data_IF_297129889584
#
_entry.id   IF_297129889584
#
_cell.length_a   1.000
_cell.length_b   1.000
_cell.length_c   1.000
_cell.angle_alpha   90.00
_cell.angle_beta   90.00
_cell.angle_gamma   90.00
#
_symmetry.space_group_name_H-M   'P 1'
#
loop_
_entity.id
_entity.type
_entity.pdbx_description
1 polymer ?
#
# COMPACT_ATOMS: atom_id res chain seq x y z
N UNK A 1 26.82 -15.93 62.18
CA UNK A 1 25.00 -16.46 61.99
C UNK A 1 25.18 -14.76 61.06
N UNK A 2 24.15 -14.59 60.14
CA UNK A 2 24.29 -13.57 58.79
C UNK A 2 25.70 -12.93 58.20
N UNK A 3 25.19 -12.93 57.02
CA UNK A 3 24.39 -12.24 56.32
C UNK A 3 24.76 -12.68 54.87
N UNK A 4 24.15 -12.51 53.54
CA UNK A 4 24.63 -11.79 52.50
C UNK A 4 23.23 -11.64 51.46
N UNK A 5 22.84 -10.34 51.21
CA UNK A 5 22.44 -9.52 50.59
C UNK A 5 23.46 -9.58 49.31
N UNK A 6 22.71 -10.22 47.53
CA UNK A 6 23.58 -10.29 46.77
C UNK A 6 22.85 -9.22 45.85
N UNK A 7 23.69 -8.18 45.61
CA UNK A 7 23.38 -6.76 44.56
C UNK A 7 23.65 -7.92 42.75
N UNK A 8 22.57 -7.78 41.83
CA UNK A 8 22.53 -8.16 41.10
C UNK A 8 23.17 -7.20 40.10
N UNK A 9 24.45 -7.00 40.18
CA UNK A 9 25.85 -6.61 39.84
C UNK A 9 26.47 -7.36 38.87
N UNK A 10 26.12 -8.60 39.11
CA UNK A 10 27.10 -9.58 38.36
C UNK A 10 26.63 -10.81 37.50
N UNK A 11 25.24 -10.73 36.81
CA UNK A 11 25.56 -11.28 36.29
C UNK A 11 26.32 -10.97 33.97
N UNK A 12 27.45 -11.15 34.38
CA UNK A 12 28.52 -11.41 33.74
C UNK A 12 28.03 -12.15 32.30
N UNK A 13 28.36 -11.77 31.88
CA UNK A 13 28.55 -12.79 30.13
C UNK A 13 29.25 -14.20 30.22
N UNK A 14 29.16 -14.44 31.32
CA UNK A 14 30.83 -15.74 31.12
C UNK A 14 29.63 -17.16 31.82
N UNK A 15 28.33 -17.49 31.58
CA UNK A 15 27.91 -18.25 31.84
C UNK A 15 27.56 -19.32 30.43
N UNK A 16 28.16 -18.66 29.73
CA UNK A 16 27.84 -19.50 28.25
C UNK A 16 29.37 -20.26 27.89
N UNK A 17 29.56 -21.62 28.90
CA UNK A 17 30.89 -22.24 28.35
C UNK A 17 30.31 -23.27 27.68
N UNK A 18 30.64 -23.02 26.58
CA UNK A 18 30.79 -23.57 25.63
C UNK A 18 31.78 -25.30 25.56
N UNK A 19 31.75 -26.18 25.99
CA UNK A 19 32.34 -27.16 25.25
C UNK A 19 31.96 -27.97 24.03
N UNK A 20 32.55 -27.44 22.84
CA UNK A 20 33.14 -28.52 22.06
C UNK A 20 33.96 -28.40 20.92
N UNK A 21 34.85 -28.91 20.96
CA UNK A 21 35.93 -28.70 19.93
C UNK A 21 35.75 -30.21 18.82
N UNK A 22 35.23 -29.44 18.09
CA UNK A 22 34.57 -29.89 16.59
C UNK A 22 33.76 -29.45 16.10
N UNK A 23 34.43 -29.17 14.55
CA UNK A 23 33.64 -28.30 12.92
C UNK A 23 32.31 -29.44 13.08
N UNK A 24 31.18 -28.87 13.58
CA UNK A 24 30.14 -29.05 13.07
C UNK A 24 29.14 -27.87 13.38
N UNK A 25 27.74 -27.52 12.93
CA UNK A 25 27.27 -26.91 13.56
C UNK A 25 27.26 -25.68 15.14
N UNK A 26 27.44 -24.54 14.64
CA UNK A 26 27.30 -23.39 15.96
C UNK A 26 25.72 -23.88 16.28
N UNK A 27 25.29 -23.35 17.31
CA UNK A 27 23.66 -23.30 17.56
C UNK A 27 23.29 -21.70 16.77
N UNK A 28 22.34 -21.86 16.22
CA UNK A 28 22.27 -20.42 15.76
C UNK A 28 21.27 -19.88 16.77
N UNK A 29 22.37 -19.02 17.66
CA UNK A 29 21.96 -17.99 18.42
C UNK A 29 21.56 -17.09 18.00
N UNK A 30 20.82 -16.66 17.28
CA UNK A 30 19.99 -15.17 16.79
C UNK A 30 20.06 -14.11 17.18
N UNK A 31 21.08 -12.98 17.16
CA UNK A 31 21.82 -12.05 17.13
C UNK A 31 20.98 -10.93 16.88
N UNK A 32 20.61 -10.04 17.83
CA UNK A 32 20.18 -8.72 17.22
C UNK A 32 19.22 -7.91 16.50
N UNK A 33 18.01 -7.89 17.23
CA UNK A 33 17.36 -6.84 16.98
C UNK A 33 17.00 -5.07 16.84
N UNK A 34 17.62 -4.54 15.59
CA UNK A 34 17.81 -2.93 16.55
C UNK A 34 15.98 -2.59 15.82
N UNK A 35 15.47 -1.98 17.41
CA UNK A 35 13.79 -1.38 17.23
C UNK A 35 13.99 0.07 17.53
N UNK A 36 14.82 0.84 16.15
CA UNK A 36 13.88 2.38 16.07
C UNK A 36 12.70 2.33 15.35
N UNK A 37 11.86 2.19 16.20
CA UNK A 37 10.33 2.21 15.59
C UNK A 37 10.03 0.94 14.43
N UNK A 38 10.72 0.19 14.13
CA UNK A 38 10.38 -0.36 12.75
C UNK A 38 11.19 -1.85 13.17
N UNK A 39 11.38 -2.37 14.26
CA UNK A 39 11.91 -3.84 14.48
C UNK A 39 12.17 -5.18 13.42
N UNK A 40 13.53 -4.03 13.27
CA UNK A 40 14.22 -5.43 11.96
C UNK A 40 15.34 -6.22 12.33
N UNK A 41 15.47 -7.26 11.30
CA UNK A 41 16.40 -8.01 11.69
C UNK A 41 18.19 -7.08 10.91
N UNK A 42 19.13 -7.41 11.93
CA UNK A 42 20.48 -6.34 11.31
C UNK A 42 21.63 -6.87 11.22
N UNK A 43 21.69 -8.01 12.10
CA UNK A 43 22.67 -8.62 12.16
C UNK A 43 22.17 -9.92 12.38
N UNK A 44 21.33 -10.79 11.17
CA UNK A 44 21.36 -12.20 10.73
C UNK A 44 21.09 -12.52 8.88
N UNK A 45 20.91 -13.44 8.64
CA UNK A 45 20.96 -13.76 7.34
C UNK A 45 19.73 -13.05 6.62
N UNK A 46 19.12 -12.61 7.79
CA UNK A 46 17.12 -12.15 6.98
C UNK A 46 17.40 -10.28 7.42
N UNK A 47 19.01 -10.02 7.28
CA UNK A 47 18.87 -8.28 7.77
C UNK A 47 17.68 -7.36 6.74
N UNK A 48 17.31 -6.77 7.20
CA UNK A 48 16.20 -5.79 6.88
C UNK A 48 14.41 -6.07 7.10
N UNK A 49 14.13 -7.60 7.23
CA UNK A 49 12.93 -8.13 7.31
C UNK A 49 12.46 -7.29 8.73
N UNK A 50 11.04 -7.59 9.27
CA UNK A 50 10.41 -7.25 9.93
C UNK A 50 10.44 -8.80 10.94
N UNK A 51 10.75 -8.22 12.56
CA UNK A 51 10.99 -9.41 13.35
C UNK A 51 9.61 -9.73 13.36
N UNK A 52 8.53 -9.59 13.11
CA UNK A 52 7.20 -9.87 13.52
C UNK A 52 7.08 -11.21 11.92
N UNK A 53 7.28 -10.72 10.99
CA UNK A 53 7.34 -11.85 9.83
C UNK A 53 7.83 -12.96 10.03
N UNK A 54 9.43 -12.96 10.96
CA UNK A 54 10.10 -14.19 10.96
C UNK A 54 9.82 -14.92 12.32
N UNK A 55 9.39 -13.79 13.36
CA UNK A 55 9.11 -14.34 14.50
C UNK A 55 7.84 -14.01 15.41
N UNK A 56 6.57 -13.82 14.82
CA UNK A 56 5.70 -13.50 14.82
C UNK A 56 4.95 -14.05 16.17
N UNK A 57 5.41 -15.12 17.03
CA UNK A 57 5.03 -15.66 18.29
C UNK A 57 5.51 -14.98 19.21
N UNK A 58 6.91 -14.69 18.89
CA UNK A 58 7.99 -13.57 20.18
C UNK A 58 7.08 -12.41 19.91
N UNK A 59 6.66 -11.72 19.09
CA UNK A 59 6.56 -10.32 18.63
C UNK A 59 5.00 -10.75 19.20
N UNK A 60 4.26 -11.60 19.17
CA UNK A 60 2.51 -11.56 19.83
C UNK A 60 2.85 -11.54 21.59
N UNK A 61 3.61 -11.96 21.92
CA UNK A 61 3.49 -12.33 23.38
C UNK A 61 4.57 -11.06 23.36
N UNK A 62 5.80 -10.26 23.06
CA UNK A 62 5.90 -8.80 23.37
C UNK A 62 4.84 -7.68 23.35
N UNK A 63 4.23 -7.92 22.45
CA UNK A 63 2.74 -6.98 22.30
C UNK A 63 2.19 -7.21 23.74
N UNK A 64 1.34 -8.79 23.91
CA UNK A 64 1.29 -8.85 25.09
C UNK A 64 1.44 -8.72 26.35
N UNK A 65 2.84 -8.44 26.90
CA UNK A 65 3.38 -8.10 27.97
C UNK A 65 3.80 -6.71 27.96
N UNK A 66 2.91 -6.04 27.49
CA UNK A 66 3.18 -4.19 27.29
C UNK A 66 4.81 -3.52 27.23
N UNK A 67 5.89 -5.12 26.27
CA UNK A 67 6.93 -4.87 26.06
C UNK A 67 7.06 -3.77 25.05
N UNK A 68 6.37 -3.80 23.73
CA UNK A 68 5.89 -3.56 22.85
C UNK A 68 4.59 -2.87 22.45
N UNK A 69 4.35 -1.58 22.05
CA UNK A 69 2.76 -1.07 21.58
C UNK A 69 2.76 -1.00 20.34
N UNK A 70 1.40 -1.39 19.55
CA UNK A 70 1.26 -1.51 18.21
C UNK A 70 0.44 -0.14 18.16
N UNK A 71 0.88 0.51 17.25
CA UNK A 71 0.29 2.01 16.76
C UNK A 71 -0.03 1.69 15.22
N UNK A 72 -1.58 2.44 14.86
CA UNK A 72 -1.92 2.59 13.56
C UNK A 72 -1.87 3.58 12.77
N UNK A 73 -0.28 3.84 11.75
CA UNK A 73 -0.56 5.34 10.72
C UNK A 73 -1.80 5.22 9.82
N UNK A 74 -1.75 6.50 9.61
CA UNK A 74 -2.40 6.59 8.42
C UNK A 74 -2.22 7.53 7.48
N UNK A 75 -2.48 6.98 6.10
CA UNK A 75 -1.86 7.26 4.95
C UNK A 75 -2.70 7.81 4.05
N UNK A 76 -3.05 9.25 4.02
CA UNK A 76 -4.31 9.35 2.87
C UNK A 76 -4.22 10.03 1.93
N UNK A 77 -2.67 9.70 0.69
CA UNK A 77 -2.23 9.94 -0.08
C UNK A 77 -1.25 8.78 -0.56
N UNK A 78 -1.54 7.48 -0.24
CA UNK A 78 -1.10 6.39 -0.64
C UNK A 78 -1.85 6.58 -2.37
N UNK A 79 -0.91 5.32 -3.12
CA UNK A 79 -1.44 4.85 -4.37
C UNK A 79 -1.76 3.20 -4.15
N UNK A 80 -2.96 2.88 -4.56
CA UNK A 80 -3.20 1.79 -4.43
C UNK A 80 -3.43 1.27 -5.77
N UNK A 81 -3.54 0.15 -6.25
CA UNK A 81 -3.81 -1.08 -7.52
C UNK A 81 -5.06 -0.75 -7.52
N UNK A 82 -5.40 -0.18 -8.63
CA UNK A 82 -7.34 -0.35 -8.85
C UNK A 82 -8.07 -1.48 -9.51
N UNK A 83 -8.13 -2.66 -8.84
CA UNK A 83 -8.54 -3.49 -9.09
C UNK A 83 -10.13 -2.52 -9.65
N UNK A 84 -9.68 -2.20 -10.80
CA UNK A 84 -11.03 -2.62 -11.83
C UNK A 84 -11.42 -3.64 -12.34
N UNK A 85 -12.65 -4.33 -11.62
CA UNK A 85 -13.67 -5.14 -11.83
C UNK A 85 -14.13 -4.31 -13.15
N UNK A 86 -13.49 -5.18 -14.42
CA UNK A 86 -13.95 -4.49 -15.72
C UNK A 86 -15.30 -5.44 -16.14
N UNK A 87 -16.28 -4.18 -15.40
CA UNK A 87 -17.30 -4.05 -16.19
C UNK A 87 -17.47 -3.48 -16.93
N UNK A 88 -17.58 -4.54 -18.29
CA UNK A 88 -17.30 -3.66 -19.54
C UNK A 88 -18.38 -3.16 -19.52
N UNK A 89 -18.25 -1.76 -19.31
CA UNK A 89 -19.30 -0.48 -19.19
C UNK A 89 -19.62 0.74 -20.69
N UNK A 90 -20.42 0.08 -21.71
CA UNK A 90 -20.31 0.52 -22.94
C UNK A 90 -19.95 0.64 -24.22
N UNK A 91 -19.88 -0.39 -24.95
CA UNK A 91 -19.81 -0.03 -26.53
C UNK A 91 -20.23 1.13 -26.78
N UNK A 92 -19.35 2.44 -27.02
CA UNK A 92 -19.75 3.47 -27.69
C UNK A 92 -20.51 3.23 -28.86
N UNK A 93 -21.64 4.06 -29.30
CA UNK A 93 -21.73 3.83 -30.67
C UNK A 93 -21.51 4.25 -32.11
N UNK A 94 -20.10 4.72 -31.61
CA UNK A 94 -18.97 4.57 -32.68
C UNK A 94 -18.17 3.75 -32.45
N UNK A 95 -17.89 3.04 -31.73
CA UNK A 95 -17.20 1.67 -31.62
C UNK A 95 -16.60 0.89 -33.21
N UNK A 96 -18.31 0.42 -33.74
CA UNK A 96 -17.89 -0.11 -34.96
C UNK A 96 -17.59 0.78 -36.29
N UNK A 97 -17.56 1.95 -36.33
CA UNK A 97 -16.68 2.93 -36.98
C UNK A 97 -15.09 2.57 -35.62
N UNK A 98 -14.94 3.23 -35.27
CA UNK A 98 -13.24 2.44 -34.91
C UNK A 98 -12.54 1.81 -35.24
N UNK A 99 -13.36 0.32 -35.09
CA UNK A 99 -13.32 -0.93 -35.34
C UNK A 99 -12.86 -0.95 -36.90
N UNK A 100 -13.86 -0.61 -37.71
CA UNK A 100 -13.55 -0.40 -39.41
C UNK A 100 -12.38 0.62 -39.44
N UNK A 101 -12.28 1.22 -39.01
CA UNK A 101 -10.86 2.50 -39.47
C UNK A 101 -9.60 1.49 -38.56
N UNK A 102 -9.65 1.11 -37.67
CA UNK A 102 -8.36 0.03 -37.53
C UNK A 102 -8.23 -0.55 -38.51
N UNK A 103 -9.26 -1.49 -38.66
CA UNK A 103 -9.02 -2.77 -40.36
C UNK A 103 -8.75 -1.84 -41.04
N UNK A 104 -9.40 -0.57 -41.66
CA UNK A 104 -9.15 -0.02 -43.21
C UNK A 104 -7.01 0.46 -42.61
N UNK A 105 -7.16 0.76 -41.41
CA UNK A 105 -5.59 1.02 -41.45
C UNK A 105 -4.75 0.20 -41.72
N UNK A 106 -5.16 -0.41 -41.13
CA UNK A 106 -4.39 -2.17 -40.95
C UNK A 106 -4.18 -2.34 -42.26
N UNK A 107 -5.17 -2.87 -43.03
CA UNK A 107 -5.32 -2.81 -44.81
C UNK A 107 -4.37 -2.06 -45.39
N UNK A 108 -4.61 -0.18 -45.10
CA UNK A 108 -3.32 0.62 -45.72
C UNK A 108 -2.26 0.34 -45.60
N UNK A 109 -1.64 -0.38 -44.43
CA UNK A 109 -0.25 -0.45 -43.61
C UNK A 109 -0.19 -1.92 -44.32
N UNK A 110 -0.46 -3.29 -44.57
CA UNK A 110 -0.25 -4.04 -45.31
C UNK A 110 0.06 -3.58 -46.25
N UNK A 111 -0.70 -2.46 -47.60
CA UNK A 111 -0.63 -2.58 -48.38
C UNK A 111 0.49 -1.39 -49.02
N UNK A 112 0.95 -0.74 -48.03
CA UNK A 112 2.09 0.23 -47.81
C UNK A 112 3.13 -1.07 -47.72
N UNK A 113 3.11 -2.02 -46.87
CA UNK A 113 4.15 -3.01 -46.74
C UNK A 113 4.46 -3.97 -48.22
N UNK A 114 3.19 -4.24 -48.82
CA UNK A 114 3.37 -4.72 -50.59
C UNK A 114 3.90 -3.84 -51.41
N UNK A 115 3.64 -2.83 -51.14
CA UNK A 115 4.34 -1.32 -51.99
C UNK A 115 5.44 -1.49 -51.67
N UNK A 116 5.82 -1.34 -51.12
CA UNK A 116 7.38 -1.25 -50.60
C UNK A 116 8.42 -2.55 -50.86
N UNK A 117 7.50 -3.97 -50.59
CA UNK A 117 8.42 -5.11 -51.06
C UNK A 117 8.54 -4.88 -52.53
N UNK A 118 7.69 -4.31 -53.70
CA UNK A 118 7.64 -4.43 -55.03
C UNK A 118 8.17 -2.53 -55.72
N UNK A 119 8.50 -1.60 -55.17
CA UNK A 119 10.01 -1.27 -55.38
C UNK A 119 10.95 -0.78 -54.44
N UNK A 120 11.97 -1.51 -55.06
CA UNK A 120 13.12 -1.03 -54.29
C UNK A 120 13.60 0.24 -52.76
N UNK A 121 14.16 -0.78 -51.77
CA UNK A 121 15.58 -0.77 -51.62
C UNK A 121 15.56 -1.30 -50.01
N UNK A 122 17.11 -2.34 -50.78
CA UNK A 122 17.73 -3.54 -49.84
C UNK A 122 17.80 -2.23 -48.98
N UNK A 123 18.29 -1.20 -48.75
CA UNK A 123 19.20 -0.53 -47.87
C UNK A 123 18.49 0.85 -47.05
N UNK A 124 18.49 0.26 -45.44
CA UNK A 124 18.54 0.66 -44.81
C UNK A 124 18.04 0.68 -43.63
N UNK A 125 19.05 -0.47 -42.79
CA UNK A 125 18.62 -1.06 -41.47
C UNK A 125 17.78 -0.57 -40.34
N UNK A 126 16.62 -1.00 -39.95
CA UNK A 126 16.60 -1.45 -38.36
C UNK A 126 15.52 -1.64 -37.58
N UNK A 127 15.38 -2.94 -36.72
CA UNK A 127 14.29 -3.47 -36.43
C UNK A 127 13.41 -1.93 -35.39
N UNK A 128 12.44 -2.05 -35.69
CA UNK A 128 11.29 -1.74 -35.12
C UNK A 128 9.96 -2.54 -34.25
N UNK A 129 10.63 -3.73 -33.63
CA UNK A 129 9.60 -4.40 -33.37
C UNK A 129 9.26 -3.91 -31.48
N UNK A 130 8.09 -3.10 -31.82
CA UNK A 130 7.24 -2.61 -30.76
C UNK A 130 7.01 -3.51 -29.93
N UNK A 131 7.53 -3.99 -28.95
CA UNK A 131 7.15 -4.87 -27.95
C UNK A 131 5.48 -4.35 -27.12
N UNK A 132 4.37 -5.06 -27.64
CA UNK A 132 3.34 -5.01 -26.34
C UNK A 132 3.63 -4.63 -24.93
N UNK A 133 2.91 -2.98 -24.98
CA UNK A 133 2.91 -2.40 -23.63
C UNK A 133 1.97 -3.27 -22.67
N UNK A 134 2.76 -3.86 -21.82
CA UNK A 134 1.79 -4.50 -20.72
C UNK A 134 1.08 -3.63 -20.25
N UNK A 135 -0.45 -4.14 -19.62
CA UNK A 135 -1.26 -3.58 -19.44
C UNK A 135 -1.07 -2.54 -17.77
N UNK A 136 -0.97 -1.27 -18.25
CA UNK A 136 -0.72 -0.02 -17.50
C UNK A 136 -1.58 -0.34 -16.33
N UNK A 137 -1.44 -0.85 -15.27
CA UNK A 137 -1.66 -1.18 -13.82
C UNK A 137 -2.47 0.49 -13.59
N UNK A 138 -3.62 0.38 -13.63
CA UNK A 138 -4.15 2.30 -13.06
C UNK A 138 -3.94 2.00 -11.53
N UNK A 139 -3.00 2.81 -11.13
CA UNK A 139 -2.95 4.13 -9.71
C UNK A 139 -3.93 4.83 -9.18
N UNK A 140 -4.53 4.45 -8.39
CA UNK A 140 -5.51 5.56 -7.78
C UNK A 140 -5.24 5.93 -6.36
N UNK A 141 -5.67 7.05 -6.33
CA UNK A 141 -5.43 7.37 -4.48
C UNK A 141 -5.88 6.68 -3.53
N UNK A 142 -5.59 6.14 -2.58
CA UNK A 142 -6.27 5.48 -1.63
C UNK A 142 -6.01 5.53 -0.16
N UNK A 143 -6.56 5.73 0.65
CA UNK A 143 -5.99 5.34 2.11
C UNK A 143 -6.01 4.11 2.57
N UNK A 144 -4.46 4.46 2.89
CA UNK A 144 -3.54 2.61 3.46
C UNK A 144 -3.84 3.37 5.08
N UNK A 145 -3.89 2.25 5.98
CA UNK A 145 -3.29 1.71 7.07
C UNK A 145 -2.42 0.98 7.25
N UNK A 146 -1.44 1.26 8.25
CA UNK A 146 0.20 0.90 8.60
C UNK A 146 -0.04 0.09 9.82
N UNK A 147 0.57 -0.65 10.31
CA UNK A 147 0.64 -0.82 11.84
C UNK A 147 2.04 -0.36 12.19
N UNK A 148 2.32 0.30 12.84
CA UNK A 148 3.87 1.10 13.71
C UNK A 148 3.68 -0.09 14.99
N UNK A 149 5.07 -0.07 15.32
CA UNK A 149 5.29 -1.10 16.63
C UNK A 149 6.66 -0.04 17.21
N UNK A 150 6.11 0.58 18.55
CA UNK A 150 6.83 1.43 19.47
C UNK A 150 6.97 0.46 20.84
N UNK A 151 8.64 0.83 21.22
CA UNK A 151 8.95 0.21 22.64
C UNK A 151 8.52 0.98 23.80
N UNK A 152 8.31 0.31 24.70
CA UNK A 152 8.32 0.94 25.99
C UNK A 152 9.48 1.29 27.08
N UNK A 153 9.88 2.25 27.33
CA UNK A 153 11.30 2.40 27.62
C UNK A 153 11.62 2.06 29.34
N UNK A 154 10.83 0.91 29.99
CA UNK A 154 10.57 0.77 31.02
C UNK A 154 11.42 -0.95 31.27
N UNK A 155 11.73 -1.32 29.71
CA UNK A 155 12.28 -2.61 30.02
C UNK A 155 13.27 -2.44 29.90
N UNK A 156 13.95 -3.00 31.47
CA UNK A 156 15.72 -3.14 31.24
C UNK A 156 15.88 -4.51 30.42
N UNK A 157 15.20 -5.86 31.64
CA UNK A 157 15.12 -7.42 30.81
C UNK A 157 13.65 -7.62 30.96
N UNK A 158 13.48 -8.61 29.83
CA UNK A 158 12.51 -9.66 29.69
C UNK A 158 12.35 -11.15 29.63
N UNK A 159 12.42 -11.88 30.30
CA UNK A 159 12.19 -13.31 30.00
C UNK A 159 11.24 -13.42 29.57
N UNK A 160 10.81 -14.10 28.93
CA UNK A 160 9.50 -14.93 28.44
C UNK A 160 9.73 -16.56 27.76
N UNK A 161 8.79 -17.31 28.17
CA UNK A 161 7.79 -18.51 27.45
C UNK A 161 6.97 -18.30 26.79
N UNK A 162 6.79 -19.17 25.84
CA UNK A 162 5.70 -19.43 24.59
C UNK A 162 5.49 -21.05 24.82
N UNK A 163 4.56 -21.56 25.33
CA UNK A 163 3.55 -22.48 25.26
C UNK A 163 3.00 -22.96 23.61
N UNK A 164 3.99 -23.97 23.07
CA UNK A 164 3.10 -24.16 21.27
C UNK A 164 2.70 -25.51 22.04
N UNK A 165 1.75 -25.88 21.08
CA UNK A 165 0.89 -27.60 21.41
C UNK A 165 2.81 -28.45 22.04
N UNK A 166 3.48 -28.79 21.29
CA UNK A 166 4.62 -29.40 21.47
C UNK A 166 5.32 -29.52 21.98
N UNK A 167 5.78 -27.93 22.39
CA UNK A 167 6.80 -27.40 22.72
C UNK A 167 6.95 -26.12 23.76
N UNK A 168 7.95 -25.86 23.95
CA UNK A 168 8.23 -24.26 24.81
C UNK A 168 9.10 -23.83 24.21
N UNK A 169 8.67 -22.39 23.79
CA UNK A 169 10.14 -21.48 23.08
C UNK A 169 10.26 -20.51 23.78
N UNK A 170 11.46 -20.19 24.22
CA UNK A 170 12.27 -19.57 25.26
C UNK A 170 12.89 -18.34 24.62
N UNK A 171 12.76 -17.10 24.86
CA UNK A 171 13.03 -15.94 24.71
C UNK A 171 13.87 -15.13 25.70
N UNK A 172 14.96 -13.90 25.55
CA UNK A 172 15.00 -13.52 26.56
C UNK A 172 15.42 -12.20 25.38
N UNK A 173 14.82 -11.12 26.30
CA UNK A 173 14.97 -9.73 25.53
C UNK A 173 15.56 -8.61 26.17
N UNK A 174 16.17 -8.06 26.22
CA UNK A 174 17.34 -6.78 26.90
C UNK A 174 17.47 -5.75 26.47
N UNK A 175 17.25 -4.26 26.86
CA UNK A 175 17.56 -2.95 26.30
C UNK A 175 19.41 -2.86 26.07
N UNK A 176 20.05 -2.15 25.32
CA UNK A 176 20.96 -2.18 25.26
C UNK A 176 21.25 -0.48 25.80
N UNK A 177 22.08 -0.09 26.66
CA UNK A 177 21.98 0.90 27.37
C UNK A 177 22.47 2.09 26.25
N UNK A 178 22.45 3.37 26.94
CA UNK A 178 22.21 4.37 25.89
C UNK A 178 21.76 4.61 24.75
N UNK A 179 21.08 3.69 23.99
CA UNK A 179 20.52 3.59 22.62
C UNK A 179 19.19 2.86 22.43
N UNK A 180 18.61 2.91 21.38
CA UNK A 180 17.47 3.01 21.34
C UNK A 180 17.02 0.78 20.60
N UNK A 181 18.06 0.42 21.31
CA UNK A 181 18.52 -1.37 20.78
C UNK A 181 18.60 -2.09 21.68
N UNK A 182 17.60 -2.96 21.17
CA UNK A 182 17.39 -4.37 21.85
C UNK A 182 17.94 -5.64 21.61
N UNK A 183 18.14 -6.62 22.34
CA UNK A 183 18.99 -7.65 21.88
C UNK A 183 18.14 -8.25 22.33
N UNK A 184 17.78 -9.31 21.85
CA UNK A 184 16.83 -10.78 21.51
C UNK A 184 17.47 -11.77 21.36
N UNK A 185 17.31 -12.78 22.06
CA UNK A 185 17.55 -14.20 21.97
C UNK A 185 16.82 -15.05 21.79
N UNK A 186 16.44 -15.88 20.93
CA UNK A 186 15.62 -16.95 20.57
C UNK A 186 15.83 -18.51 20.59
N UNK A 187 15.41 -19.11 21.17
CA UNK A 187 15.48 -20.73 21.27
C UNK A 187 15.17 -21.14 19.63
N UNK A 188 15.89 -21.51 19.09
CA UNK A 188 15.92 -21.97 17.59
C UNK A 188 15.15 -24.06 17.65
N UNK A 189 14.78 -24.25 18.69
CA UNK A 189 14.81 -25.86 18.86
C UNK A 189 13.51 -25.88 18.75
N UNK A 190 12.56 -25.27 18.29
CA UNK A 190 11.09 -25.02 18.21
C UNK A 190 10.44 -23.77 17.26
N UNK A 191 10.04 -24.67 16.20
CA UNK A 191 9.25 -23.72 15.86
C UNK A 191 7.58 -23.67 15.66
N UNK A 192 7.68 -22.63 15.95
CA UNK A 192 5.44 -22.51 16.78
C UNK A 192 5.34 -21.66 15.00
N UNK A 193 4.77 -22.32 14.61
CA UNK A 193 3.85 -22.26 12.90
C UNK A 193 2.25 -21.53 13.27
N UNK A 194 1.73 -21.93 14.26
CA UNK A 194 0.46 -21.43 15.06
C UNK A 194 -0.14 -20.31 14.88
N UNK A 195 1.28 -19.25 15.34
CA UNK A 195 0.85 -17.59 15.18
C UNK A 195 1.15 -17.41 14.24
N UNK A 196 -0.35 -16.69 12.79
CA UNK A 196 -0.10 -15.81 12.11
C UNK A 196 1.41 -15.13 12.13
N UNK A 197 2.46 -14.44 11.24
CA UNK A 197 3.13 -13.58 10.97
C UNK A 197 2.66 -12.21 11.57
N UNK A 198 3.45 -11.22 12.17
CA UNK A 198 2.91 -10.15 12.30
C UNK A 198 3.31 -9.21 11.07
N UNK A 199 2.78 -8.57 9.87
CA UNK A 199 3.64 -7.71 9.04
C UNK A 199 3.31 -6.41 9.03
N UNK A 200 3.77 -5.64 8.82
CA UNK A 200 4.43 -3.67 9.11
C UNK A 200 3.92 -3.38 7.30
N UNK A 201 3.22 -4.46 6.39
CA UNK A 201 2.56 -3.97 5.33
C UNK A 201 1.57 -2.84 5.46
N UNK A 202 0.98 -1.72 4.48
CA UNK A 202 -0.11 -1.16 4.51
C UNK A 202 -1.24 -1.89 4.10
N UNK A 203 -2.02 -1.58 4.67
CA UNK A 203 -3.49 -2.27 4.41
C UNK A 203 -4.38 -1.27 3.83
N UNK A 204 -5.08 -1.15 2.87
CA UNK A 204 -5.81 -0.43 2.19
C UNK A 204 -7.55 -0.52 2.95
N UNK A 205 -7.97 0.72 3.15
CA UNK A 205 -8.64 0.90 4.04
C UNK A 205 -10.51 1.28 3.02
N UNK A 206 -10.78 -0.09 3.41
CA UNK A 206 -12.39 0.20 2.67
C UNK A 206 -13.18 0.55 3.32
N UNK A 207 -13.84 1.74 3.43
CA UNK A 207 -14.67 2.16 4.34
C UNK A 207 -16.23 1.44 3.83
N UNK A 208 -16.66 1.21 4.84
CA UNK A 208 -17.85 1.01 5.09
C UNK A 208 -18.71 2.14 5.51
N UNK A 209 -20.14 2.37 5.03
CA UNK A 209 -20.92 3.20 5.28
C UNK A 209 -21.09 3.83 6.63
N UNK A 210 -21.00 2.78 7.40
CA UNK A 210 -21.40 3.46 8.79
C UNK A 210 -19.84 4.09 9.32
N UNK A 211 -18.36 3.33 9.00
CA UNK A 211 -17.07 4.05 9.45
C UNK A 211 -17.16 5.50 9.00
N UNK A 212 -17.85 5.93 8.04
CA UNK A 212 -17.48 6.88 7.42
C UNK A 212 -18.32 8.07 8.02
N UNK A 213 -19.60 7.49 8.55
CA UNK A 213 -20.26 8.65 9.13
C UNK A 213 -19.67 8.84 10.77
N UNK A 214 -19.14 7.92 11.60
CA UNK A 214 -18.66 8.12 12.54
C UNK A 214 -17.50 8.74 12.96
N UNK A 215 -16.75 8.96 11.82
CA UNK A 215 -15.67 9.70 11.01
C UNK A 215 -15.97 10.97 11.11
N UNK A 216 -17.26 11.38 10.59
CA UNK A 216 -17.52 12.62 10.02
C UNK A 216 -18.28 13.57 11.44
N UNK A 217 -18.77 12.18 12.82
CA UNK A 217 -19.35 12.77 14.25
C UNK A 217 -17.54 13.57 14.54
N UNK A 218 -16.94 12.60 14.47
CA UNK A 218 -15.28 12.88 15.26
C UNK A 218 -14.60 14.03 14.67
N UNK A 219 -15.56 14.73 13.31
CA UNK A 219 -14.51 15.98 13.03
C UNK A 219 -13.97 16.68 13.89
N UNK A 220 -12.57 17.08 13.92
CA UNK A 220 -11.69 17.87 14.32
C UNK A 220 -11.98 19.25 14.49
N UNK A 221 -11.89 19.94 15.72
CA UNK A 221 -12.63 21.85 15.75
C UNK A 221 -11.81 22.33 14.52
N UNK A 222 -13.00 23.00 13.76
CA UNK A 222 -12.72 23.23 12.33
C UNK A 222 -13.50 25.53 12.82
N UNK A 223 -12.43 26.26 13.04
CA UNK A 223 -12.82 27.43 13.25
C UNK A 223 -13.32 27.89 11.98
N UNK A 224 -14.51 28.52 12.11
CA UNK A 224 -15.48 29.02 10.80
C UNK A 224 -14.74 30.44 10.41
N UNK A 225 -14.46 31.35 9.45
CA UNK A 225 -14.48 32.31 8.99
C UNK A 225 -15.27 33.50 10.00
N UNK A 226 -14.95 34.85 10.40
CA UNK A 226 -15.65 35.33 11.30
C UNK A 226 -16.77 36.02 10.88
N UNK A 227 -16.46 36.56 9.41
CA UNK A 227 -18.12 36.72 8.26
C UNK A 227 -17.72 36.48 6.87
N UNK A 228 -19.17 36.13 6.65
CA UNK A 228 -19.50 35.41 5.35
C UNK A 228 -20.14 36.42 4.70
N UNK A 229 -19.89 36.71 3.47
CA UNK A 229 -20.49 38.08 2.66
C UNK A 229 -20.87 37.10 1.49
N UNK A 230 -22.20 36.66 1.45
CA UNK A 230 -23.06 35.76 0.82
C UNK A 230 -23.79 36.51 0.20
N UNK A 231 -23.89 38.24 0.01
CA UNK A 231 -24.70 38.81 -1.00
C UNK A 231 -24.02 40.12 -0.99
N UNK A 232 -24.25 40.89 -2.31
CA UNK A 232 -23.54 42.52 -2.65
C UNK A 232 -24.80 42.58 -3.27
N UNK A 233 -25.28 44.39 -2.32
CA UNK A 233 -26.46 45.07 -2.71
C UNK A 233 -26.61 45.51 -4.46
N UNK A 234 -24.54 45.35 -4.91
CA UNK A 234 -24.61 45.56 -6.30
C UNK A 234 -25.09 44.26 -6.89
N UNK A 235 -24.85 43.53 -6.66
CA UNK A 235 -25.21 42.04 -7.65
C UNK A 235 -26.28 41.47 -8.10
N UNK A 236 -25.98 41.94 -9.68
CA UNK A 236 -27.07 41.42 -10.40
C UNK A 236 -27.51 40.16 -10.56
N UNK A 237 -27.95 39.65 -9.97
CA UNK A 237 -28.64 38.27 -9.75
C UNK A 237 -29.24 37.53 -10.97
N UNK A 238 -30.23 39.05 -11.40
CA UNK A 238 -30.97 38.76 -13.08
C UNK A 238 -30.03 38.01 -13.91
N UNK A 239 -29.03 38.19 -14.95
CA UNK A 239 -28.09 37.72 -15.71
C UNK A 239 -27.95 35.99 -15.70
N UNK A 240 -28.94 35.58 -15.40
CA UNK A 240 -28.82 34.12 -15.60
C UNK A 240 -28.35 34.31 -17.11
N UNK A 241 -27.10 32.95 -17.85
CA UNK A 241 -26.64 33.12 -18.83
C UNK A 241 -28.24 33.24 -19.86
N UNK A 242 -27.76 33.83 -20.80
CA UNK A 242 -28.76 33.84 -21.78
C UNK A 242 -29.10 32.53 -22.93
N UNK A 243 -28.77 31.59 -22.44
CA UNK A 243 -28.86 30.31 -23.45
C UNK A 243 -30.01 31.12 -25.16
N UNK A 244 -29.76 31.44 -25.89
CA UNK A 244 -30.83 31.36 -27.13
C UNK A 244 -31.84 30.26 -27.18
N UNK A 245 -32.73 30.77 -26.86
CA UNK A 245 -34.02 29.70 -27.52
C UNK A 245 -33.69 29.43 -28.30
N UNK A 246 -33.53 28.14 -28.55
CA UNK A 246 -33.76 27.72 -30.33
C UNK A 246 -35.11 27.65 -30.88
N UNK A 247 -35.38 29.13 -31.31
CA UNK A 247 -36.38 29.71 -31.92
C UNK A 247 -36.40 28.69 -33.48
N UNK A 248 -37.07 28.07 -33.69
CA UNK A 248 -37.10 27.27 -34.80
C UNK A 248 -37.43 28.14 -35.96
N UNK A 249 -36.47 29.15 -36.88
CA UNK A 249 -36.54 30.18 -37.54
C UNK A 249 -37.91 29.30 -38.47
N UNK A 250 -39.46 30.18 -38.67
CA UNK A 250 -40.01 29.28 -39.31
C UNK A 250 -40.06 29.56 -40.81
N UNK A 251 -39.33 30.30 -41.52
CA UNK A 251 -38.79 29.86 -42.64
C UNK A 251 -38.10 28.40 -43.04
N UNK A 252 -37.33 27.79 -41.79
CA UNK A 252 -36.59 26.26 -42.38
C UNK A 252 -38.13 25.05 -42.38
N UNK A 253 -39.37 25.53 -41.86
CA UNK A 253 -40.43 24.49 -41.99
C UNK A 253 -41.35 24.89 -43.34
N UNK A 254 -41.44 26.22 -43.69
CA UNK A 254 -41.84 26.27 -44.88
C UNK A 254 -40.85 25.72 -45.95
N UNK A 255 -39.71 26.21 -45.82
CA UNK A 255 -38.72 25.38 -47.35
C UNK A 255 -39.87 24.10 -47.78
N UNK A 256 -39.96 23.52 -46.86
CA UNK A 256 -40.53 21.58 -47.70
C UNK A 256 -41.81 21.86 -48.00
N UNK A 257 -42.79 22.86 -47.58
CA UNK A 257 -44.40 23.21 -47.90
C UNK A 257 -44.14 23.86 -49.51
N UNK A 258 -42.93 24.64 -49.58
CA UNK A 258 -43.03 25.43 -50.68
C UNK A 258 -42.67 24.08 -52.07
N UNK A 259 -41.41 23.49 -51.56
CA UNK A 259 -40.97 22.26 -52.82
C UNK A 259 -42.60 21.17 -52.90
N UNK A 260 -43.09 21.15 -52.11
CA UNK A 260 -44.16 20.14 -52.06
C UNK A 260 -45.16 21.12 -53.40
N UNK A 261 -45.39 22.35 -53.20
CA UNK A 261 -46.35 22.90 -53.74
C UNK A 261 -45.58 23.16 -55.56
N UNK A 262 -44.27 23.24 -55.88
CA UNK A 262 -43.81 23.18 -56.90
C UNK A 262 -43.55 22.28 -57.32
N UNK A 263 -43.74 20.89 -56.51
CA UNK A 263 -43.38 19.70 -57.31
C UNK A 263 -44.65 18.58 -58.10
N UNK A 264 -45.46 19.59 -58.14
CA UNK A 264 -46.93 19.60 -58.63
C UNK A 264 -47.02 19.86 -59.98
#
# INVERSE_FOLDING_TARGET
MLPLSLSLSSLSLSHIHANTHTHTHLPAFLLCCLCPSSCAFLFSLQTGDFFGEVEGAVMNKLLTMGSFKRITLYDYQAMCRANKESSDSAHGLLDPYKAFLSAAKWIMTELVLFLVEFNLCSWWHSDMTAKAQKLKQTLEPCDTEYPAFVSERTIKETTGNIACEDCSKSFVIQQIPSSNLFMVVVDSSCLCESVAPITMAPIEIRYNESLKCERLKAQKIRRRPESCHGFHPEENARECGGASSLQAQAALLLLPLVSSLFSR
#
